data_IF_848575388369
#
_entry.id   IF_848575388369
#
_cell.length_a   1.000
_cell.length_b   1.000
_cell.length_c   1.000
_cell.angle_alpha   90.00
_cell.angle_beta   90.00
_cell.angle_gamma   90.00
#
_symmetry.space_group_name_H-M   'P 1'
#
loop_
_entity.id
_entity.type
_entity.pdbx_description
1 polymer ?
#
# COMPACT_ATOMS: atom_id res chain seq x y z
N UNK A 1 -34.98 19.42 -2.05
CA UNK A 1 -34.40 18.55 -3.71
C UNK A 1 -32.90 18.47 -3.96
N UNK A 2 -32.18 19.26 -3.48
CA UNK A 2 -30.73 19.62 -3.82
C UNK A 2 -29.64 18.00 -3.47
N UNK A 3 -30.19 17.50 -2.12
CA UNK A 3 -29.48 16.31 -1.32
C UNK A 3 -29.79 15.21 -2.05
N UNK A 4 -30.42 14.49 -2.24
CA UNK A 4 -31.11 13.68 -2.90
C UNK A 4 -30.32 13.66 -4.48
N UNK A 5 -30.22 14.97 -5.17
CA UNK A 5 -28.93 15.15 -6.57
C UNK A 5 -27.92 14.89 -6.16
N UNK A 6 -27.17 15.52 -5.09
CA UNK A 6 -26.18 15.03 -4.83
C UNK A 6 -25.21 13.81 -4.18
N UNK A 7 -26.53 12.69 -3.44
CA UNK A 7 -26.48 11.28 -3.39
C UNK A 7 -26.49 10.99 -4.49
N UNK A 8 -27.44 10.92 -5.77
CA UNK A 8 -26.85 10.18 -6.81
C UNK A 8 -25.96 10.69 -7.64
N UNK A 9 -25.57 11.85 -7.94
CA UNK A 9 -24.02 11.57 -8.89
C UNK A 9 -23.09 11.53 -7.83
N UNK A 10 -22.84 11.51 -5.91
CA UNK A 10 -22.03 10.47 -5.85
C UNK A 10 -21.67 8.72 -5.64
N UNK A 11 -22.88 8.59 -5.65
CA UNK A 11 -23.39 6.75 -6.26
C UNK A 11 -22.97 7.00 -7.52
N UNK A 12 -22.97 7.52 -8.44
CA UNK A 12 -22.72 7.72 -10.10
C UNK A 12 -21.38 7.76 -10.91
N UNK A 13 -20.63 8.64 -9.73
CA UNK A 13 -19.02 8.94 -9.82
C UNK A 13 -18.11 7.89 -8.95
N UNK A 14 -18.98 7.16 -8.20
CA UNK A 14 -18.02 6.00 -7.52
C UNK A 14 -18.85 4.88 -8.36
N UNK A 15 -19.82 4.63 -9.21
CA UNK A 15 -19.95 3.17 -10.18
C UNK A 15 -19.31 3.48 -11.44
N UNK A 16 -18.71 5.10 -11.56
CA UNK A 16 -17.51 4.89 -12.89
C UNK A 16 -16.51 4.48 -12.80
N UNK A 17 -15.75 5.15 -11.48
CA UNK A 17 -14.72 4.25 -10.81
C UNK A 17 -14.13 2.95 -10.78
N UNK A 18 -14.62 2.16 -11.36
CA UNK A 18 -13.65 0.77 -11.52
C UNK A 18 -12.06 0.50 -11.37
N UNK A 19 -12.21 1.18 -9.50
CA UNK A 19 -10.89 0.95 -9.05
C UNK A 19 -10.64 -0.44 -8.66
N UNK A 20 -9.31 -0.86 -9.32
CA UNK A 20 -8.88 -2.29 -9.15
C UNK A 20 -7.97 -2.07 -7.64
N UNK A 21 -8.97 -3.14 -7.10
CA UNK A 21 -8.31 -3.09 -5.72
C UNK A 21 -7.25 -4.25 -6.06
N UNK A 22 -5.90 -3.57 -5.45
CA UNK A 22 -4.67 -4.75 -5.90
C UNK A 22 -4.69 -5.55 -4.31
N UNK A 23 -4.73 -6.75 -4.50
CA UNK A 23 -4.65 -7.47 -2.92
C UNK A 23 -3.04 -8.17 -3.33
N UNK A 24 -2.35 -8.22 -2.13
CA UNK A 24 -1.09 -8.30 -1.94
C UNK A 24 -1.08 -10.62 -2.26
N UNK A 25 -0.09 -10.95 -2.70
CA UNK A 25 -0.43 -12.26 -2.51
C UNK A 25 0.34 -12.65 -0.79
N UNK A 26 0.67 -13.89 -0.33
CA UNK A 26 1.12 -14.03 0.73
C UNK A 26 2.52 -13.97 0.92
N UNK A 27 3.18 -14.34 -0.02
CA UNK A 27 5.16 -13.55 -0.09
C UNK A 27 4.70 -12.26 -0.64
N UNK A 28 3.78 -11.70 -1.10
CA UNK A 28 3.57 -10.02 -0.72
C UNK A 28 3.53 -9.06 0.23
N UNK A 29 2.32 -9.99 1.26
CA UNK A 29 2.16 -9.87 2.59
C UNK A 29 3.53 -10.01 3.66
N UNK A 30 4.41 -10.98 3.56
CA UNK A 30 5.71 -11.21 4.22
C UNK A 30 6.56 -10.51 3.76
N UNK A 31 6.42 -10.21 2.49
CA UNK A 31 7.83 -9.14 2.14
C UNK A 31 7.37 -7.59 2.69
N UNK A 32 6.07 -7.53 2.74
CA UNK A 32 5.64 -5.80 3.64
C UNK A 32 5.81 -5.80 4.64
N UNK A 33 5.39 -7.26 5.23
CA UNK A 33 5.68 -7.07 7.13
C UNK A 33 7.06 -6.84 7.42
N UNK A 34 8.15 -7.92 6.87
CA UNK A 34 9.18 -8.13 6.99
C UNK A 34 9.99 -6.50 6.43
N UNK A 35 10.01 -5.86 5.47
CA UNK A 35 11.01 -4.96 5.51
C UNK A 35 9.92 -3.59 5.94
N UNK A 36 8.66 -3.21 6.56
CA UNK A 36 7.73 -2.46 7.61
C UNK A 36 8.80 -2.52 9.15
N UNK A 37 8.79 -3.87 9.30
CA UNK A 37 9.94 -4.23 10.78
C UNK A 37 11.37 -3.72 10.59
N UNK A 38 12.06 -3.84 9.32
CA UNK A 38 13.44 -3.82 8.69
C UNK A 38 13.97 -2.06 9.04
N UNK A 39 12.85 -1.53 7.70
CA UNK A 39 13.11 -0.30 7.71
C UNK A 39 12.35 0.88 8.99
N UNK A 40 11.52 0.50 9.87
CA UNK A 40 11.33 1.29 11.05
C UNK A 40 11.69 1.16 12.12
N UNK A 41 13.07 0.13 11.85
CA UNK A 41 13.89 -0.01 13.30
C UNK A 41 12.89 -0.31 14.24
N UNK A 42 12.32 -1.46 14.40
CA UNK A 42 11.86 -1.86 15.45
C UNK A 42 12.98 -1.62 16.71
N UNK A 43 12.08 -0.78 17.86
CA UNK A 43 12.94 0.30 18.57
C UNK A 43 14.18 -0.87 19.74
N UNK A 44 15.16 -0.51 20.24
CA UNK A 44 16.46 -1.04 20.89
C UNK A 44 15.92 -2.54 21.51
N UNK A 45 14.47 -2.40 22.07
CA UNK A 45 14.33 -4.42 22.09
C UNK A 45 13.61 -4.83 21.19
N UNK A 46 12.84 -4.81 19.57
CA UNK A 46 12.78 -5.56 18.85
C UNK A 46 11.55 -5.28 18.70
N UNK A 47 10.77 -4.14 19.24
CA UNK A 47 9.36 -4.24 18.86
C UNK A 47 9.07 -3.44 18.16
N UNK A 48 7.78 -2.94 17.24
CA UNK A 48 7.21 -2.15 16.46
C UNK A 48 6.68 -1.14 16.77
N UNK A 49 6.68 0.49 16.77
CA UNK A 49 6.11 1.31 17.84
C UNK A 49 5.65 1.82 16.43
N UNK A 50 4.20 1.53 15.84
CA UNK A 50 3.51 2.27 15.17
C UNK A 50 3.17 3.99 15.21
N UNK A 51 3.32 4.22 16.55
CA UNK A 51 3.31 5.97 16.66
C UNK A 51 4.44 6.24 16.19
N UNK A 52 5.50 5.90 16.51
CA UNK A 52 7.03 6.52 15.80
C UNK A 52 7.56 6.04 14.38
N UNK A 53 6.38 5.03 13.80
CA UNK A 53 7.04 5.03 12.45
C UNK A 53 5.74 5.53 11.87
N UNK A 54 5.04 6.06 12.41
CA UNK A 54 3.64 6.63 11.49
C UNK A 54 4.29 8.56 11.19
N UNK A 55 4.82 9.45 12.84
CA UNK A 55 5.64 10.08 12.71
C UNK A 55 6.76 10.14 12.40
N UNK A 56 7.54 9.75 12.05
CA UNK A 56 9.13 9.61 11.88
C UNK A 56 9.86 8.98 10.69
N UNK A 57 9.30 7.96 10.17
CA UNK A 57 9.34 7.13 9.00
C UNK A 57 8.64 6.96 7.98
N UNK A 58 7.24 7.10 8.01
CA UNK A 58 6.57 7.17 7.03
C UNK A 58 6.63 8.41 6.10
N UNK A 59 6.81 9.28 6.91
CA UNK A 59 7.59 10.68 6.00
C UNK A 59 8.48 10.96 4.99
N UNK A 60 9.99 10.05 5.91
CA UNK A 60 10.45 10.04 4.95
C UNK A 60 10.88 9.15 3.09
N UNK A 61 9.57 8.66 3.08
CA UNK A 61 8.88 7.58 2.46
C UNK A 61 8.35 8.31 1.14
N UNK A 62 7.01 9.06 2.21
CA UNK A 62 5.85 9.67 1.49
C UNK A 62 5.71 10.81 1.75
N UNK A 63 6.46 12.16 1.52
CA UNK A 63 5.97 13.51 1.68
C UNK A 63 4.94 14.02 1.61
N UNK A 64 4.03 12.96 0.69
CA UNK A 64 2.67 13.66 0.89
C UNK A 64 1.81 12.87 1.82
N UNK A 65 1.83 11.89 2.82
CA UNK A 65 1.65 11.13 4.20
C UNK A 65 1.12 12.63 4.93
N UNK A 66 0.48 12.41 5.68
CA UNK A 66 0.18 13.19 6.85
C UNK A 66 -0.77 12.68 7.84
N UNK A 67 -1.27 13.14 8.91
CA UNK A 67 -1.90 12.16 10.17
C UNK A 67 -2.47 13.34 11.01
N UNK A 68 -3.67 13.33 11.70
CA UNK A 68 -4.46 13.95 12.66
C UNK A 68 -5.17 13.34 13.30
N UNK A 69 -4.93 13.81 15.00
CA UNK A 69 -5.27 13.72 16.34
C UNK A 69 -6.59 14.89 16.27
N UNK A 70 -8.00 14.08 16.60
CA UNK A 70 -8.71 14.46 16.41
C UNK A 70 -9.21 14.26 17.78
N UNK A 71 -9.64 15.49 18.66
CA UNK A 71 -10.21 15.49 19.90
C UNK A 71 -11.62 14.50 20.21
N UNK A 72 -11.48 13.88 21.23
CA UNK A 72 -12.63 12.87 21.31
C UNK A 72 -14.06 13.75 21.10
N UNK A 73 -14.06 14.84 22.03
CA UNK A 73 -15.65 15.40 22.32
C UNK A 73 -15.70 15.78 20.63
N UNK A 74 -15.01 16.26 19.48
CA UNK A 74 -15.56 16.70 18.35
C UNK A 74 -15.25 15.14 17.36
N UNK A 75 -14.93 14.13 18.02
CA UNK A 75 -15.23 12.49 16.96
C UNK A 75 -16.74 12.35 16.87
N UNK A 76 -16.73 12.43 15.26
CA UNK A 76 -18.08 12.11 14.51
C UNK A 76 -18.67 10.95 13.72
N UNK A 77 -17.05 10.25 14.10
CA UNK A 77 -17.34 8.99 12.95
C UNK A 77 -18.24 7.36 14.16
N UNK A 78 -18.57 7.84 14.88
CA UNK A 78 -18.84 6.99 15.97
C UNK A 78 -17.79 6.61 16.81
N UNK A 79 -18.28 5.54 17.96
CA UNK A 79 -17.51 5.15 19.29
C UNK A 79 -16.69 3.76 18.67
N UNK A 80 -17.22 3.07 18.20
CA UNK A 80 -16.39 2.02 17.46
C UNK A 80 -15.06 1.96 16.53
N UNK A 81 -15.20 3.40 15.76
CA UNK A 81 -13.87 3.43 14.89
C UNK A 81 -13.35 4.29 15.08
N UNK A 82 -11.75 4.12 15.69
CA UNK A 82 -11.02 5.00 16.96
C UNK A 82 -9.84 5.18 15.95
N UNK A 83 -9.50 5.46 15.10
CA UNK A 83 -8.81 5.21 13.73
C UNK A 83 -9.16 4.92 12.61
N UNK A 84 -8.82 5.73 11.70
CA UNK A 84 -8.75 5.22 10.09
C UNK A 84 -7.46 6.08 9.19
N UNK A 85 -7.68 4.77 7.92
CA UNK A 85 -6.14 5.26 6.80
C UNK A 85 -7.22 5.86 6.06
N UNK A 86 -7.16 6.86 5.45
CA UNK A 86 -7.98 7.33 3.74
C UNK A 86 -6.98 7.35 2.99
N UNK A 87 -7.22 6.42 2.07
CA UNK A 87 -6.05 6.66 1.07
C UNK A 87 -6.13 7.92 -0.23
N UNK A 88 -7.34 8.37 -0.25
CA UNK A 88 -7.32 9.28 -1.37
C UNK A 88 -6.85 10.40 -0.58
N UNK A 89 -6.49 11.04 0.75
CA UNK A 89 -5.85 12.12 1.47
C UNK A 89 -4.52 11.49 2.06
N UNK A 90 -3.97 10.34 1.89
CA UNK A 90 -2.73 9.71 2.14
C UNK A 90 -2.86 9.80 3.76
N UNK A 91 -3.79 9.98 4.49
CA UNK A 91 -4.01 10.22 5.74
C UNK A 91 -4.32 9.14 6.93
N UNK A 92 -3.88 9.31 8.12
CA UNK A 92 -4.23 8.82 9.18
C UNK A 92 -5.23 9.60 9.90
N UNK A 93 -6.05 9.07 10.86
CA UNK A 93 -7.55 10.37 11.67
C UNK A 93 -7.27 9.46 12.83
N UNK A 94 -6.63 9.86 13.82
CA UNK A 94 -6.60 9.24 14.87
C UNK A 94 -7.63 9.65 15.99
N UNK A 95 -8.21 9.26 17.18
CA UNK A 95 -8.73 10.27 18.32
C UNK A 95 -7.93 10.26 19.02
N UNK A 96 -7.60 11.18 19.47
CA UNK A 96 -6.62 11.71 20.70
C UNK A 96 -6.32 10.47 21.87
N UNK A 97 -7.50 10.29 22.85
CA UNK A 97 -7.37 9.17 23.83
C UNK A 97 -6.91 8.02 23.53
N UNK A 98 -7.03 7.56 22.37
CA UNK A 98 -6.62 6.77 21.24
C UNK A 98 -4.85 6.50 21.12
N UNK A 99 -4.36 7.81 20.90
CA UNK A 99 -3.16 8.10 20.48
C UNK A 99 -2.77 8.51 21.79
N UNK A 100 -2.79 8.45 23.18
CA UNK A 100 -1.98 8.94 24.06
C UNK A 100 -2.04 7.23 24.95
N UNK A 101 -3.23 6.71 24.54
CA UNK A 101 -3.43 5.29 25.48
C UNK A 101 -2.32 4.69 24.57
N UNK A 102 -1.94 5.35 23.09
CA UNK A 102 -1.27 3.76 22.15
C UNK A 102 0.71 4.30 23.04
N UNK A 103 0.45 5.37 23.40
CA UNK A 103 1.81 6.29 23.15
C UNK A 103 2.45 5.63 24.90
N UNK A 104 1.43 5.37 25.49
CA UNK A 104 1.72 5.04 27.05
C UNK A 104 1.56 3.11 27.04
N UNK A 105 1.70 2.36 25.76
CA UNK A 105 1.92 1.17 25.62
C UNK A 105 0.78 0.40 25.40
N UNK A 106 -0.66 0.92 25.90
CA UNK A 106 -2.00 0.01 25.64
C UNK A 106 -1.98 -0.87 24.56
N UNK A 107 -2.12 -2.20 24.45
CA UNK A 107 -1.71 -3.21 23.78
C UNK A 107 -2.83 -3.04 22.74
N UNK A 108 -3.68 -2.89 23.26
CA UNK A 108 -5.13 -2.60 21.87
C UNK A 108 -4.88 -1.24 21.12
N UNK A 109 -4.67 -0.28 21.18
CA UNK A 109 -4.55 1.20 21.08
C UNK A 109 -3.23 0.85 20.27
N UNK A 110 -2.40 0.65 20.27
CA UNK A 110 -1.26 0.14 19.79
C UNK A 110 -1.69 -1.00 18.58
N UNK A 111 -2.13 -1.69 18.67
CA UNK A 111 -2.53 -2.69 17.62
C UNK A 111 -3.20 -1.78 16.43
N UNK A 112 -4.70 -0.68 17.32
CA UNK A 112 -5.19 -0.06 16.36
C UNK A 112 -4.68 0.98 15.22
N UNK A 113 -3.55 1.85 15.95
CA UNK A 113 -2.98 2.47 15.38
C UNK A 113 -1.93 2.01 14.32
N UNK A 114 -1.21 0.19 14.36
CA UNK A 114 -0.42 -0.23 13.94
C UNK A 114 -1.71 -0.91 12.74
N UNK A 115 -2.54 -1.33 12.76
CA UNK A 115 -2.95 -1.37 12.16
C UNK A 115 -3.21 -0.25 10.24
N UNK A 116 -3.83 1.16 11.10
CA UNK A 116 -3.84 2.01 9.73
C UNK A 116 -2.24 2.31 9.29
N UNK A 117 -1.19 2.21 10.32
CA UNK A 117 0.20 2.08 9.80
C UNK A 117 0.17 1.06 8.81
N UNK A 118 -0.09 -0.13 8.89
CA UNK A 118 -0.16 -1.39 7.88
C UNK A 118 -0.83 -0.56 6.40
N UNK A 119 -2.02 0.00 6.74
CA UNK A 119 -3.19 0.30 5.47
C UNK A 119 -2.41 1.56 5.10
N UNK A 120 -1.34 2.28 5.22
CA UNK A 120 -0.63 3.47 4.73
C UNK A 120 0.54 2.72 3.94
N UNK A 121 0.74 1.95 4.54
CA UNK A 121 2.47 0.94 3.84
C UNK A 121 2.07 0.03 2.58
N UNK A 122 0.82 -0.24 3.00
CA UNK A 122 0.43 -1.58 1.75
C UNK A 122 0.50 -0.57 0.56
N UNK A 123 -0.76 0.91 0.90
CA UNK A 123 -1.06 1.86 -0.16
C UNK A 123 0.13 2.04 -0.94
N UNK A 124 1.48 2.31 0.08
CA UNK A 124 2.61 2.80 -0.39
C UNK A 124 3.54 1.47 -1.38
N UNK A 125 3.80 0.35 -0.44
CA UNK A 125 3.90 -0.92 -1.50
C UNK A 125 3.05 -1.24 -2.51
N UNK A 126 2.10 -1.21 -2.89
CA UNK A 126 1.12 -1.42 -4.28
C UNK A 126 1.45 -0.41 -4.92
N UNK A 127 1.70 0.79 -4.94
CA UNK A 127 2.24 2.03 -5.80
C UNK A 127 3.47 1.49 -6.21
N UNK A 128 4.53 1.10 -5.30
CA UNK A 128 5.98 0.94 -5.82
C UNK A 128 5.50 -0.18 -7.03
N UNK A 129 4.94 -1.52 -6.21
CA UNK A 129 4.87 -2.65 -7.17
C UNK A 129 4.10 -2.43 -8.60
N UNK A 130 2.88 -1.78 -9.03
CA UNK A 130 2.62 -1.37 -9.35
C UNK A 130 3.56 -0.45 -10.47
N UNK A 131 3.76 0.80 -10.50
CA UNK A 131 4.89 1.45 -11.13
C UNK A 131 6.19 0.63 -11.89
N UNK A 132 6.65 -0.85 -10.54
CA UNK A 132 7.22 -1.97 -11.23
C UNK A 132 6.68 -3.04 -12.34
N UNK A 133 5.45 -3.18 -12.35
CA UNK A 133 4.86 -4.23 -13.10
C UNK A 133 5.22 -5.74 -12.52
N UNK A 134 5.42 -5.46 -11.21
CA UNK A 134 5.90 -6.97 -10.33
C UNK A 134 4.43 -7.25 -9.68
N UNK A 135 4.05 -8.24 -11.01
CA UNK A 135 2.58 -9.59 -10.59
C UNK A 135 3.02 -10.35 -9.72
N UNK A 136 4.08 -10.77 -9.34
CA UNK A 136 4.27 -12.07 -8.49
C UNK A 136 4.38 -11.60 -6.86
N UNK A 137 4.08 -10.43 -6.93
CA UNK A 137 3.66 -10.02 -5.46
C UNK A 137 2.50 -9.65 -4.90
N UNK A 138 1.40 -9.61 -6.33
CA UNK A 138 -0.07 -8.57 -6.44
C UNK A 138 -0.63 -9.30 -7.04
N UNK A 139 -2.32 -9.46 -6.68
CA UNK A 139 -2.92 -9.61 -7.59
C UNK A 139 -3.99 -8.52 -7.83
N UNK A 140 -4.54 -8.27 -8.92
CA UNK A 140 -5.65 -7.55 -9.35
C UNK A 140 -6.67 -8.36 -9.30
N UNK A 141 -7.52 -7.50 -8.20
CA UNK A 141 -8.85 -7.96 -8.44
C UNK A 141 -9.88 -6.55 -8.90
N UNK A 142 -10.45 -7.05 -9.51
CA UNK A 142 -11.60 -5.94 -10.47
C UNK A 142 -12.77 -6.18 -9.52
N UNK A 143 -13.33 -5.23 -8.40
CA UNK A 143 -14.41 -5.80 -7.98
C UNK A 143 -15.38 -4.36 -7.52
N UNK A 144 -16.77 -4.60 -7.32
CA UNK A 144 -17.38 -3.36 -6.90
C UNK A 144 -18.25 -3.88 -5.75
N UNK A 145 -17.66 -5.05 -4.62
CA UNK A 145 -18.03 -6.14 -3.83
C UNK A 145 -17.41 -5.80 -2.31
N UNK A 146 -18.71 -5.40 -1.55
CA UNK A 146 -18.13 -5.20 -0.34
C UNK A 146 -17.53 -6.62 0.42
N UNK A 147 -17.27 -7.92 -0.39
CA UNK A 147 -16.66 -8.63 -0.02
C UNK A 147 -15.24 -8.64 0.08
N UNK A 148 -14.78 -7.51 -1.28
CA UNK A 148 -13.34 -7.32 -1.27
C UNK A 148 -12.75 -6.01 -0.10
N UNK A 149 -13.48 -5.23 0.41
CA UNK A 149 -13.06 -4.70 1.32
C UNK A 149 -12.88 -5.36 2.64
N UNK A 150 -13.89 -6.20 2.93
CA UNK A 150 -13.43 -7.63 3.91
C UNK A 150 -12.45 -7.95 3.58
N UNK A 151 -11.91 -8.36 2.80
CA UNK A 151 -10.54 -8.91 2.38
C UNK A 151 -9.50 -8.60 2.26
N UNK A 152 -9.23 -7.01 2.44
CA UNK A 152 -8.31 -6.17 2.24
C UNK A 152 -8.08 -5.96 3.73
N UNK A 153 -9.34 -5.88 4.45
CA UNK A 153 -8.92 -5.75 6.05
C UNK A 153 -8.46 -6.78 6.84
N UNK A 154 -8.93 -8.00 6.36
CA UNK A 154 -7.97 -9.33 6.39
C UNK A 154 -7.19 -9.45 6.26
N UNK A 155 -6.55 -9.23 5.04
CA UNK A 155 -5.18 -9.17 4.77
C UNK A 155 -4.50 -7.76 5.88
N UNK A 156 -5.10 -6.76 5.99
CA UNK A 156 -4.26 -5.71 7.02
C UNK A 156 -4.32 -6.23 8.31
N UNK A 157 -5.44 -7.06 8.88
CA UNK A 157 -5.08 -7.62 9.64
C UNK A 157 -3.50 -8.63 10.40
N UNK A 158 -3.39 -9.71 9.14
CA UNK A 158 -2.59 -10.56 8.94
C UNK A 158 -1.20 -9.80 8.80
N UNK A 159 -1.21 -8.85 8.53
CA UNK A 159 0.22 -8.06 8.46
C UNK A 159 0.49 -7.27 9.41
N UNK A 160 -0.31 -6.65 10.13
CA UNK A 160 -0.51 -6.06 11.50
C UNK A 160 0.05 -7.29 12.43
N UNK A 161 -0.71 -8.62 12.49
CA UNK A 161 -0.06 -9.37 13.41
C UNK A 161 1.52 -10.02 12.96
N UNK A 162 2.14 -10.05 12.13
CA UNK A 162 3.48 -10.51 11.53
C UNK A 162 4.14 -8.96 11.54
N UNK A 163 3.64 -7.81 11.27
CA UNK A 163 4.93 -6.96 11.73
C UNK A 163 5.03 -6.91 13.67
N UNK A 164 3.65 -6.91 13.99
CA UNK A 164 3.86 -7.07 15.10
C UNK A 164 3.99 -8.15 16.32
N UNK A 165 4.59 -8.95 15.67
CA UNK A 165 5.37 -10.16 16.18
C UNK A 165 6.55 -10.31 15.70
N UNK A 166 7.61 -10.37 16.65
CA UNK A 166 9.04 -10.32 16.43
C UNK A 166 9.38 -11.31 15.12
N UNK A 167 8.94 -12.98 16.24
CA UNK A 167 9.55 -14.03 15.36
C UNK A 167 8.48 -14.90 14.38
N UNK A 168 7.13 -13.97 14.05
CA UNK A 168 6.92 -14.91 13.38
C UNK A 168 7.49 -14.63 11.68
N UNK A 169 8.23 -14.47 11.30
CA UNK A 169 8.29 -14.15 9.75
C UNK A 169 9.60 -14.91 9.94
N UNK A 170 10.60 -15.11 10.74
CA UNK A 170 11.92 -15.65 10.27
C UNK A 170 11.78 -17.45 11.36
N UNK A 171 10.75 -17.34 12.27
CA UNK A 171 10.77 -18.90 12.80
C UNK A 171 10.78 -20.02 11.86
N UNK A 172 11.77 -21.07 12.52
CA UNK A 172 12.34 -22.28 11.57
C UNK A 172 13.03 -22.41 10.41
N UNK A 173 13.28 -20.76 10.06
CA UNK A 173 14.02 -20.59 8.63
C UNK A 173 15.67 -20.30 9.26
N UNK A 174 16.51 -20.65 8.16
CA UNK A 174 17.63 -20.32 8.18
C UNK A 174 18.08 -19.03 7.59
N UNK A 175 19.32 -19.15 8.37
CA UNK A 175 19.70 -17.20 7.50
C UNK A 175 19.57 -17.38 5.52
N UNK A 176 19.97 -18.70 5.35
CA UNK A 176 20.16 -18.47 3.86
C UNK A 176 18.63 -18.33 3.22
N UNK A 177 17.72 -19.30 3.80
CA UNK A 177 16.14 -19.04 3.60
C UNK A 177 15.56 -17.78 3.67
N UNK A 178 16.13 -17.25 4.73
CA UNK A 178 15.42 -15.43 4.98
C UNK A 178 16.11 -14.64 3.69
N UNK A 179 17.78 -14.94 3.95
CA UNK A 179 18.04 -13.98 2.85
C UNK A 179 17.89 -14.43 1.30
N UNK A 180 17.06 -15.82 1.12
CA UNK A 180 16.63 -15.54 0.00
C UNK A 180 15.19 -15.44 -0.46
N UNK A 181 14.66 -15.71 0.82
CA UNK A 181 13.18 -15.22 0.27
C UNK A 181 12.59 -13.45 0.45
N UNK A 182 13.64 -13.10 1.48
CA UNK A 182 13.04 -11.17 1.78
C UNK A 182 14.25 -10.44 1.26
N UNK A 183 15.10 -11.01 0.11
CA UNK A 183 16.31 -10.56 -0.13
C UNK A 183 16.19 -10.19 -1.74
N UNK A 184 16.91 -11.38 -1.95
CA UNK A 184 17.54 -12.35 -3.50
C UNK A 184 15.78 -12.25 -4.20
N UNK A 185 14.75 -13.01 -3.44
CA UNK A 185 13.64 -12.98 -4.65
C UNK A 185 12.98 -11.63 -4.73
N UNK A 186 13.17 -10.49 -4.31
CA UNK A 186 12.77 -9.79 -4.24
C UNK A 186 13.48 -8.60 -5.31
N UNK A 187 15.01 -8.78 -4.97
CA UNK A 187 15.49 -7.97 -6.03
C UNK A 187 15.67 -8.06 -7.62
N UNK A 188 15.57 -10.32 -7.75
CA UNK A 188 15.16 -10.38 -9.04
C UNK A 188 14.15 -9.73 -9.49
N UNK A 189 13.09 -10.19 -8.96
CA UNK A 189 11.71 -9.39 -8.86
C UNK A 189 12.03 -8.03 -9.55
N UNK A 190 12.31 -6.98 -9.07
CA UNK A 190 13.08 -5.37 -8.86
C UNK A 190 13.72 -5.53 -10.37
N UNK A 191 14.55 -6.08 -10.49
CA UNK A 191 15.52 -6.48 -11.71
C UNK A 191 14.81 -6.58 -13.19
N UNK A 192 13.54 -7.90 -12.98
CA UNK A 192 13.48 -8.36 -13.81
C UNK A 192 12.32 -7.01 -14.16
N UNK A 193 11.47 -6.62 -13.51
CA UNK A 193 10.29 -5.32 -13.54
C UNK A 193 11.03 -4.06 -14.69
N UNK A 194 12.54 -3.63 -13.84
CA UNK A 194 12.92 -3.01 -15.00
C UNK A 194 13.35 -3.02 -16.59
N UNK A 195 13.67 -4.71 -16.46
CA UNK A 195 13.97 -4.99 -17.72
C UNK A 195 12.75 -5.12 -19.00
N UNK A 196 11.70 -5.32 -18.09
CA UNK A 196 10.64 -5.06 -18.67
C UNK A 196 9.75 -4.20 -19.38
N UNK A 197 10.29 -2.88 -18.05
CA UNK A 197 9.65 -1.69 -18.62
C UNK A 197 10.23 -1.30 -19.44
N UNK A 198 11.83 -1.37 -19.77
CA UNK A 198 12.60 -0.79 -20.61
C UNK A 198 12.60 -1.17 -21.81
N UNK A 199 12.15 -2.91 -21.81
CA UNK A 199 12.12 -3.43 -23.22
C UNK A 199 10.32 -2.59 -23.63
N UNK A 200 9.42 -2.42 -23.03
CA UNK A 200 8.35 -1.86 -23.32
C UNK A 200 8.67 -0.93 -24.09
N UNK A 201 9.36 0.25 -23.47
CA UNK A 201 9.73 1.68 -23.89
C UNK A 201 10.53 1.30 -25.18
N UNK A 202 11.39 0.95 -25.14
CA UNK A 202 11.97 0.48 -26.29
C UNK A 202 10.98 0.03 -27.49
N UNK A 203 9.91 -0.71 -27.64
CA UNK A 203 9.28 -1.67 -28.76
C UNK A 203 8.58 -0.09 -29.07
N UNK A 204 8.05 0.69 -28.08
CA UNK A 204 6.77 1.82 -28.24
C UNK A 204 7.68 2.91 -29.19
N UNK A 205 9.03 3.06 -28.85
CA UNK A 205 9.89 4.00 -29.70
C UNK A 205 10.11 3.60 -31.26
N UNK A 206 10.08 1.76 -31.47
CA UNK A 206 10.62 1.42 -32.83
C UNK A 206 9.20 1.37 -33.65
N UNK A 207 8.09 1.17 -32.64
CA UNK A 207 6.45 1.00 -33.36
C UNK A 207 6.39 2.70 -34.27
N UNK A 208 6.45 3.64 -33.29
CA UNK A 208 6.73 5.11 -33.61
C UNK A 208 7.84 5.58 -34.48
N UNK A 209 8.52 4.66 -34.72
CA UNK A 209 9.74 5.26 -35.92
C UNK A 209 9.39 4.12 -37.15
N UNK A 210 8.40 3.26 -36.91
CA UNK A 210 7.81 2.40 -38.49
C UNK A 210 6.87 3.21 -38.62
N UNK A 211 6.14 3.75 -38.06
CA UNK A 211 4.91 4.94 -38.91
C UNK A 211 5.51 5.86 -39.11
N UNK A 212 6.64 6.29 -38.77
CA UNK A 212 7.41 8.16 -39.41
C UNK A 212 8.19 7.58 -40.54
N UNK A 213 8.58 6.02 -40.81
CA UNK A 213 8.90 5.58 -42.24
C UNK A 213 8.11 5.28 -42.85
N UNK A 214 6.76 5.00 -42.93
CA UNK A 214 5.37 4.54 -43.75
C UNK A 214 4.96 5.67 -44.04
N UNK A 215 4.73 7.13 -43.14
CA UNK A 215 4.43 8.26 -43.65
C UNK A 215 5.74 8.54 -44.71
N UNK A 216 6.43 8.85 -44.78
CA UNK A 216 7.69 8.75 -45.07
C UNK A 216 7.67 8.46 -47.10
N UNK A 217 7.57 7.04 -46.75
CA UNK A 217 7.44 6.26 -48.10
C UNK A 217 5.56 6.36 -48.81
N UNK A 218 4.66 6.84 -48.42
CA UNK A 218 3.73 7.31 -48.90
C UNK A 218 4.00 8.56 -49.72
N UNK A 219 4.96 9.71 -48.96
CA UNK A 219 4.94 11.08 -49.90
C UNK A 219 5.83 10.56 -50.68
N UNK A 220 6.64 9.68 -51.05
CA UNK A 220 7.67 9.48 -51.85
C UNK A 220 6.79 8.95 -53.22
N UNK A 221 6.30 8.17 -52.94
CA UNK A 221 4.91 7.68 -53.89
C UNK A 221 4.24 8.55 -54.78
N UNK A 222 3.62 9.67 -53.56
CA UNK A 222 3.08 10.74 -54.69
C UNK A 222 3.27 11.86 -55.70
N UNK A 223 4.76 11.98 -55.77
CA UNK A 223 5.08 12.71 -56.80
C UNK A 223 5.71 12.20 -57.61
#
# INVERSE_FOLDING_TARGET
MEACQYEAQIKTAVKEQKAETIVLTDDGMNLTAFWTRLLCGCGTDGRFEPVYVMENIIPLFDKSFNYEIVERESWFYGEYLQAFYTPEANKIVIRDDVYERALAGVALDVITIAHEVVHCIQSIVMRFLNAMQCVEFKTAICSNDSNEMQQHELQTDRITSLVLSPDSLTEGKTNNEILQQYFINPLIQFVCGLIKTAGKNLLEALNDTNCYNEVKEVERCAV
#
